data_IF_160894983528
#
_entry.id   IF_160894983528
#
_cell.length_a   1.000
_cell.length_b   1.000
_cell.length_c   1.000
_cell.angle_alpha   90.00
_cell.angle_beta   90.00
_cell.angle_gamma   90.00
#
_symmetry.space_group_name_H-M   'P 1'
#
loop_
_entity.id
_entity.type
_entity.pdbx_description
1 polymer ?
#
# COMPACT_ATOMS: atom_id res chain seq x y z
N UNK A 1 -17.25 5.00 -1.37
CA UNK A 1 -16.89 6.21 -2.75
C UNK A 1 -17.21 5.52 -4.12
N UNK A 2 -17.62 6.25 -4.81
CA UNK A 2 -17.77 5.82 -6.65
C UNK A 2 -16.09 6.05 -7.08
N UNK A 3 -16.02 5.53 -7.99
CA UNK A 3 -14.48 5.85 -9.11
C UNK A 3 -14.51 7.20 -9.64
N UNK A 4 -15.07 7.90 -9.54
CA UNK A 4 -14.54 9.39 -9.91
C UNK A 4 -14.31 9.86 -8.72
N UNK A 5 -14.92 10.00 -7.49
CA UNK A 5 -14.13 10.50 -5.98
C UNK A 5 -13.09 9.99 -5.96
N UNK A 6 -12.89 8.53 -5.85
CA UNK A 6 -11.21 8.23 -5.72
C UNK A 6 -10.63 8.86 -6.90
N UNK A 7 -10.62 8.63 -7.84
CA UNK A 7 -9.69 10.25 -8.81
C UNK A 7 -9.58 11.46 -8.44
N UNK A 8 -10.52 12.18 -8.37
CA UNK A 8 -11.01 13.61 -7.71
C UNK A 8 -9.79 13.35 -6.29
N UNK A 9 -10.29 12.44 -5.65
CA UNK A 9 -9.43 12.81 -4.25
C UNK A 9 -7.62 12.05 -3.95
N UNK A 10 -7.48 11.58 -4.79
CA UNK A 10 -5.86 10.72 -4.93
C UNK A 10 -5.47 11.31 -6.25
N UNK A 11 -6.03 11.36 -7.09
CA UNK A 11 -5.17 12.23 -8.65
C UNK A 11 -5.39 13.83 -8.71
N UNK A 12 -6.07 14.52 -7.96
CA UNK A 12 -6.05 15.97 -7.53
C UNK A 12 -6.10 16.77 -6.35
N UNK A 13 -6.42 16.25 -5.52
CA UNK A 13 -6.58 16.25 -3.76
C UNK A 13 -5.16 15.81 -3.40
N UNK A 14 -4.24 15.15 -4.04
CA UNK A 14 -3.44 14.22 -3.37
C UNK A 14 -3.02 13.74 -2.33
N UNK A 15 -5.00 13.21 -1.77
CA UNK A 15 -4.95 12.79 -0.27
C UNK A 15 -4.62 11.19 -0.89
N UNK A 16 -4.13 10.62 0.47
CA UNK A 16 -3.85 9.48 0.42
C UNK A 16 -4.81 9.00 1.61
N UNK A 17 -4.54 7.77 2.05
CA UNK A 17 -5.37 6.83 2.96
C UNK A 17 -4.62 6.91 4.18
N UNK A 18 -5.03 7.38 5.74
CA UNK A 18 -4.35 7.25 6.44
C UNK A 18 -4.06 5.73 7.16
N UNK A 19 -2.79 5.32 7.55
CA UNK A 19 -2.13 3.93 7.75
C UNK A 19 -2.36 3.95 9.15
N UNK A 20 -3.48 2.95 9.48
CA UNK A 20 -3.44 2.42 10.75
C UNK A 20 -2.09 2.19 11.83
N UNK A 21 -2.07 2.51 13.19
CA UNK A 21 -1.08 2.33 13.88
C UNK A 21 -0.79 0.47 13.82
N UNK A 22 -1.80 -0.44 13.66
CA UNK A 22 -1.70 -1.64 13.83
C UNK A 22 -0.63 -2.11 12.68
N UNK A 23 -0.63 -1.85 11.45
CA UNK A 23 0.16 -1.92 10.19
C UNK A 23 1.48 -2.31 10.63
N UNK A 24 1.76 -3.07 10.18
CA UNK A 24 3.32 -3.76 10.37
C UNK A 24 4.36 -2.45 10.05
N UNK A 25 5.53 -2.03 10.63
CA UNK A 25 5.99 -0.93 10.52
C UNK A 25 6.32 -0.90 8.92
N UNK A 26 7.43 -2.16 8.70
CA UNK A 26 7.51 -2.39 6.87
C UNK A 26 6.57 -2.34 5.99
N UNK A 27 5.50 -3.00 6.46
CA UNK A 27 4.28 -2.61 5.17
C UNK A 27 3.97 -1.11 5.26
N UNK A 28 3.89 -0.09 6.09
CA UNK A 28 3.84 0.99 6.76
C UNK A 28 4.35 1.87 5.70
N UNK A 29 5.80 1.38 5.74
CA UNK A 29 6.77 1.98 4.80
C UNK A 29 6.71 2.18 3.49
N UNK A 30 6.57 0.74 3.25
CA UNK A 30 5.95 0.32 1.70
C UNK A 30 5.26 0.82 1.01
N UNK A 31 4.31 1.19 1.72
CA UNK A 31 2.76 2.23 1.24
C UNK A 31 3.66 3.43 1.18
N UNK A 32 3.89 4.17 2.50
CA UNK A 32 4.52 5.32 1.58
C UNK A 32 5.22 5.62 1.36
N UNK A 33 6.55 4.56 0.54
CA UNK A 33 7.21 4.93 -0.56
C UNK A 33 6.52 4.88 -1.85
N UNK A 34 5.68 3.68 -2.31
CA UNK A 34 4.60 3.64 -3.16
C UNK A 34 4.27 5.02 -3.26
N UNK A 35 3.65 5.55 -2.05
CA UNK A 35 2.80 6.75 -2.62
C UNK A 35 3.47 8.17 -3.03
N UNK A 36 4.58 8.10 -3.25
CA UNK A 36 5.39 9.33 -3.08
C UNK A 36 5.06 10.28 -4.45
N UNK A 37 4.69 11.32 -4.37
CA UNK A 37 4.16 12.53 -5.45
C UNK A 37 4.94 12.53 -6.24
N UNK A 38 5.99 12.65 -6.07
CA UNK A 38 7.75 12.31 -7.15
C UNK A 38 7.35 10.85 -7.67
N UNK A 39 6.82 10.75 -8.95
CA UNK A 39 6.70 9.43 -9.16
C UNK A 39 8.40 8.54 -9.64
N UNK A 40 9.53 9.57 -9.66
CA UNK A 40 10.97 8.72 -9.51
C UNK A 40 11.58 8.75 -8.06
N UNK A 41 10.84 8.88 -7.03
CA UNK A 41 10.56 8.25 -5.46
C UNK A 41 9.81 7.11 -5.32
N UNK A 42 9.45 6.46 -6.26
CA UNK A 42 8.62 5.30 -6.16
C UNK A 42 9.31 4.01 -6.01
N UNK A 43 9.34 2.94 -5.55
CA UNK A 43 10.41 1.85 -5.37
C UNK A 43 9.76 1.31 -7.11
N UNK A 44 10.93 0.52 -7.48
CA UNK A 44 10.56 -0.23 -8.54
C UNK A 44 9.93 -1.43 -7.74
N UNK A 45 9.12 -2.35 -9.33
CA UNK A 45 8.66 -3.56 -8.78
C UNK A 45 9.86 -4.82 -8.23
N UNK A 46 11.20 -4.41 -8.63
CA UNK A 46 12.01 -5.28 -8.21
C UNK A 46 12.61 -5.30 -6.65
N UNK A 47 12.45 -3.71 -6.41
CA UNK A 47 12.50 -2.93 -4.73
C UNK A 47 11.70 -3.62 -3.93
N UNK A 48 10.09 -3.47 -4.49
CA UNK A 48 9.67 -3.75 -3.78
C UNK A 48 9.35 -5.59 -3.84
N UNK A 49 9.73 -5.97 -4.62
CA UNK A 49 9.65 -7.73 -4.35
C UNK A 49 10.85 -8.19 -3.56
N UNK A 50 12.19 -7.20 -3.30
CA UNK A 50 12.65 -7.63 -2.28
C UNK A 50 12.73 -7.02 -0.68
N UNK A 51 11.40 -5.96 -0.82
CA UNK A 51 11.17 -5.31 0.68
C UNK A 51 9.98 -6.39 0.90
N UNK A 52 9.32 -7.13 0.25
CA UNK A 52 8.47 -8.48 0.20
C UNK A 52 8.46 -9.33 1.02
N UNK A 53 9.86 -9.75 1.06
CA UNK A 53 10.50 -11.19 0.99
C UNK A 53 10.27 -11.22 2.71
N UNK A 54 10.67 -10.45 3.67
CA UNK A 54 10.41 -10.50 5.26
C UNK A 54 8.97 -10.75 5.48
N UNK A 55 7.94 -10.29 4.48
CA UNK A 55 6.38 -10.13 4.83
C UNK A 55 5.71 -12.03 4.73
N UNK A 56 6.91 -12.51 4.13
CA UNK A 56 5.65 -14.08 3.74
C UNK A 56 5.10 -14.72 4.99
N UNK A 57 4.84 -14.03 5.63
CA UNK A 57 3.44 -14.30 6.69
C UNK A 57 2.17 -14.20 6.48
N UNK A 58 1.94 -12.72 5.57
CA UNK A 58 1.03 -12.28 5.57
C UNK A 58 -0.17 -13.28 4.65
N UNK A 59 0.15 -14.42 4.16
CA UNK A 59 -0.68 -15.21 3.57
C UNK A 59 -1.49 -14.84 4.83
N UNK A 60 -2.96 -14.44 4.39
CA UNK A 60 -3.91 -14.70 5.33
C UNK A 60 -4.50 -16.53 5.23
N UNK A 61 -4.61 -17.47 5.98
CA UNK A 61 -5.14 -18.58 5.65
C UNK A 61 -6.04 -18.50 4.97
N UNK A 62 -6.31 -19.62 4.33
CA UNK A 62 -7.25 -19.92 3.19
C UNK A 62 -8.49 -19.90 4.33
N UNK A 63 -8.63 -20.31 5.20
CA UNK A 63 -9.54 -20.43 5.89
C UNK A 63 -10.47 -19.26 6.70
N UNK A 64 -9.95 -17.85 6.13
CA UNK A 64 -11.15 -17.32 6.58
C UNK A 64 -11.98 -16.50 5.09
N UNK A 65 -12.02 -17.18 4.24
CA UNK A 65 -12.78 -16.78 2.57
C UNK A 65 -14.04 -17.67 2.68
N UNK A 66 -14.16 -18.82 3.57
CA UNK A 66 -15.20 -19.43 3.97
C UNK A 66 -16.36 -19.22 5.20
N UNK A 67 -16.90 -18.10 5.51
CA UNK A 67 -18.05 -17.91 6.38
C UNK A 67 -18.79 -17.20 5.67
#
# INVERSE_FOLDING_TARGET
MNPMQVVGAVGFQNRRLEIPKEVDPLVARIIWECWQTDPNLRPSFAELAVALMPLQRLVVPSHLRSI
#
